data_IF_840935789895
#
_entry.id   IF_840935789895
#
_cell.length_a   1.000
_cell.length_b   1.000
_cell.length_c   1.000
_cell.angle_alpha   90.00
_cell.angle_beta   90.00
_cell.angle_gamma   90.00
#
_symmetry.space_group_name_H-M   'P 1'
#
loop_
_entity.id
_entity.type
_entity.pdbx_description
1 polymer ?
#
# COMPACT_ATOMS: atom_id res chain seq x y z
N UNK A 1 23.37 -14.03 -11.99
CA UNK A 1 22.50 -14.39 -11.66
C UNK A 1 21.55 -13.24 -11.15
N UNK A 2 20.48 -13.02 -12.23
CA UNK A 2 19.44 -11.85 -12.03
C UNK A 2 18.30 -12.21 -11.28
N UNK A 3 18.58 -11.54 -9.86
CA UNK A 3 17.89 -11.70 -8.60
C UNK A 3 16.69 -11.36 -9.19
N UNK A 4 15.29 -12.90 -8.93
CA UNK A 4 14.42 -12.77 -9.48
C UNK A 4 13.72 -11.63 -8.69
N UNK A 5 12.87 -10.95 -9.93
CA UNK A 5 12.05 -10.13 -10.07
C UNK A 5 10.95 -9.41 -8.57
N UNK A 6 11.42 -8.31 -8.34
CA UNK A 6 10.77 -7.73 -6.64
C UNK A 6 8.80 -8.95 -6.54
N UNK A 7 9.35 -10.36 -5.65
CA UNK A 7 7.91 -10.30 -5.47
C UNK A 7 7.62 -10.27 -4.08
N UNK A 8 6.09 -10.44 -3.75
CA UNK A 8 5.52 -10.09 -2.91
C UNK A 8 4.22 -8.75 -2.86
N UNK A 9 3.62 -8.61 -1.83
CA UNK A 9 2.54 -7.31 -2.03
C UNK A 9 2.85 -6.13 -2.84
N UNK A 10 4.29 -5.59 -2.19
CA UNK A 10 4.42 -4.27 -2.71
C UNK A 10 4.41 -4.27 -4.61
N UNK A 11 5.29 -5.18 -4.94
CA UNK A 11 5.32 -5.62 -6.55
C UNK A 11 4.18 -5.75 -7.08
N UNK A 12 3.16 -6.23 -6.32
CA UNK A 12 1.53 -6.31 -6.76
C UNK A 12 0.70 -5.65 -6.81
N UNK A 13 1.05 -4.35 -5.97
CA UNK A 13 0.33 -3.24 -5.82
C UNK A 13 1.12 -2.27 -7.13
N UNK A 14 1.94 -2.20 -6.85
CA UNK A 14 2.98 -1.35 -8.36
C UNK A 14 2.62 -2.14 -9.74
N UNK A 15 2.41 -2.86 -9.79
CA UNK A 15 2.10 -3.88 -11.29
C UNK A 15 0.29 -3.25 -11.64
N UNK A 16 -0.41 -3.17 -10.42
CA UNK A 16 -1.94 -2.74 -10.43
C UNK A 16 -1.87 -1.29 -10.90
N UNK A 17 -1.17 -0.48 -10.51
CA UNK A 17 -1.49 0.97 -10.64
C UNK A 17 -0.32 1.44 -11.73
N UNK A 18 0.82 0.60 -11.77
CA UNK A 18 0.68 0.58 -14.00
C UNK A 18 -0.40 0.62 -14.62
N UNK A 19 -1.00 -0.68 -14.48
CA UNK A 19 -1.71 -0.69 -15.45
C UNK A 19 -3.11 0.12 -15.44
N UNK A 20 -3.55 0.27 -14.50
CA UNK A 20 -4.94 0.68 -14.09
C UNK A 20 -4.86 2.75 -13.71
N UNK A 21 -3.35 2.91 -13.59
CA UNK A 21 -3.28 3.94 -13.59
C UNK A 21 -3.81 4.65 -12.05
N UNK A 22 -3.72 3.71 -10.72
CA UNK A 22 -3.80 3.80 -9.54
C UNK A 22 -2.96 4.63 -8.55
N UNK A 23 -3.50 4.59 -6.83
CA UNK A 23 -2.65 5.37 -6.45
C UNK A 23 -2.82 4.43 -4.94
N UNK A 24 -2.54 3.06 -5.13
CA UNK A 24 -2.60 1.83 -3.83
C UNK A 24 -1.41 1.89 -3.36
N UNK A 25 -0.20 2.09 -4.02
CA UNK A 25 0.36 1.90 -3.32
C UNK A 25 0.96 3.23 -2.26
N UNK A 26 0.92 4.35 -2.95
CA UNK A 26 0.91 5.39 -2.05
C UNK A 26 -0.74 5.81 -0.54
N UNK A 27 -1.41 5.40 -0.95
CA UNK A 27 -2.46 5.06 -0.03
C UNK A 27 -2.04 3.89 0.98
N UNK A 28 -1.19 3.32 0.51
CA UNK A 28 -0.80 2.22 1.83
C UNK A 28 0.22 3.05 2.34
N UNK A 29 1.31 3.20 2.09
CA UNK A 29 2.47 4.32 2.15
C UNK A 29 1.80 5.26 3.52
N UNK A 30 0.46 6.16 3.08
CA UNK A 30 0.37 7.48 3.58
C UNK A 30 -0.93 7.10 5.13
N UNK A 31 -1.44 5.44 4.90
CA UNK A 31 -1.91 4.66 5.70
C UNK A 31 -0.94 4.86 7.19
N UNK A 32 -0.08 3.88 6.76
CA UNK A 32 1.01 3.24 7.14
C UNK A 32 1.97 4.16 8.13
N UNK A 33 1.97 5.43 7.71
CA UNK A 33 3.06 6.79 8.35
C UNK A 33 1.95 7.60 9.07
N UNK A 34 0.67 6.93 9.05
CA UNK A 34 -0.81 7.92 9.75
C UNK A 34 -0.93 6.60 11.17
N UNK A 35 -0.32 5.62 11.22
CA UNK A 35 -0.35 4.56 12.19
C UNK A 35 -1.76 4.02 12.25
N UNK A 36 -2.55 4.17 10.76
CA UNK A 36 -4.09 3.21 10.48
C UNK A 36 -5.21 4.71 10.54
N UNK A 37 -4.68 5.57 11.23
CA UNK A 37 -5.24 6.77 10.70
C UNK A 37 -6.05 7.18 9.52
N UNK A 38 -7.36 6.68 8.97
CA UNK A 38 -7.74 7.06 7.56
C UNK A 38 -7.82 8.63 7.54
N UNK A 39 -8.40 9.21 8.71
CA UNK A 39 -8.35 10.66 7.93
C UNK A 39 -7.73 11.62 7.83
N UNK A 40 -6.27 11.11 8.46
CA UNK A 40 -4.86 11.39 8.37
C UNK A 40 -4.24 11.10 7.05
N UNK A 41 -4.43 10.11 6.70
CA UNK A 41 -4.03 9.35 5.71
C UNK A 41 -4.67 9.96 4.40
N UNK A 42 -5.80 10.13 4.38
CA UNK A 42 -6.80 10.60 3.39
C UNK A 42 -6.14 12.09 2.70
N UNK A 43 -6.38 12.94 4.52
CA UNK A 43 -5.98 14.01 3.75
C UNK A 43 -4.36 14.66 3.60
N UNK A 44 -3.60 13.89 3.98
CA UNK A 44 -2.38 13.73 3.48
C UNK A 44 -1.94 13.19 1.90
N UNK A 45 -2.49 12.40 1.40
CA UNK A 45 -2.94 12.31 -0.08
C UNK A 45 -3.73 13.26 -0.66
N UNK A 46 -4.65 13.89 0.09
CA UNK A 46 -5.32 15.04 -1.03
C UNK A 46 -6.71 14.11 -1.52
N UNK A 47 -7.39 12.82 -1.20
CA UNK A 47 -8.09 12.18 -1.57
C UNK A 47 -9.59 12.30 -0.30
N UNK A 48 -10.94 12.12 -0.72
CA UNK A 48 -11.51 11.74 0.11
C UNK A 48 -11.94 10.48 1.11
N UNK A 49 -12.00 10.48 2.41
CA UNK A 49 -11.96 9.25 3.28
C UNK A 49 -12.64 8.39 2.59
N UNK A 50 -13.83 8.27 1.43
CA UNK A 50 -14.25 7.29 1.32
C UNK A 50 -13.38 6.52 0.18
N UNK A 51 -13.10 6.99 -0.64
CA UNK A 51 -12.50 7.40 -1.63
C UNK A 51 -11.13 6.29 -1.18
N UNK A 52 -10.54 7.01 0.10
CA UNK A 52 -8.95 6.12 0.70
C UNK A 52 -9.84 4.80 1.33
N UNK A 53 -10.66 4.82 1.52
CA UNK A 53 -11.09 3.16 2.38
C UNK A 53 -11.22 2.46 0.98
N UNK A 54 -11.64 2.81 0.33
CA UNK A 54 -12.18 1.95 -1.26
C UNK A 54 -10.93 1.44 -1.32
N UNK A 55 -9.76 2.67 -1.89
CA UNK A 55 -8.08 2.34 -2.09
C UNK A 55 -7.39 1.26 -1.27
N UNK A 56 -7.87 1.58 0.41
CA UNK A 56 -7.49 0.55 1.66
C UNK A 56 -7.88 -0.93 1.20
N UNK A 57 -8.86 -0.86 0.88
CA UNK A 57 -9.49 -2.50 1.07
C UNK A 57 -8.92 -3.00 -0.48
N UNK A 58 -8.78 -2.52 -1.63
CA UNK A 58 -8.41 -2.64 -2.55
C UNK A 58 -6.99 -3.11 -2.58
N UNK A 59 -6.09 -2.36 -1.86
CA UNK A 59 -4.45 -3.34 -1.00
C UNK A 59 -4.61 -4.15 -0.44
N UNK A 60 -5.73 -4.60 0.16
CA UNK A 60 -5.92 -5.62 0.80
C UNK A 60 -5.89 -6.82 0.00
N UNK A 61 -7.19 -6.79 -0.92
CA UNK A 61 -7.21 -7.87 -1.92
C UNK A 61 -6.19 -7.78 -2.97
N UNK A 62 -5.90 -6.59 -3.88
CA UNK A 62 -4.68 -6.38 -4.35
C UNK A 62 -3.08 -7.30 -3.95
N UNK A 63 -2.90 -7.04 -3.50
CA UNK A 63 -1.55 -7.11 -2.25
C UNK A 63 -1.47 -8.19 -1.72
N UNK A 64 -2.80 -9.02 -1.37
CA UNK A 64 -2.59 -10.14 -0.52
C UNK A 64 -2.15 -10.22 0.57
N UNK A 65 -2.52 -8.76 1.41
CA UNK A 65 -2.31 -8.32 3.02
C UNK A 65 -3.36 -8.35 3.63
N UNK A 66 -3.16 -9.15 4.68
CA UNK A 66 -3.78 -9.27 5.96
C UNK A 66 -3.59 -7.81 6.61
N UNK A 67 -4.50 -6.49 6.43
CA UNK A 67 -4.03 -4.91 7.09
C UNK A 67 -4.03 -4.98 8.49
N UNK A 68 -4.93 -6.12 9.44
CA UNK A 68 -5.57 -6.64 10.38
C UNK A 68 -3.96 -6.44 11.56
N UNK A 69 -3.97 -7.67 10.80
CA UNK A 69 -2.23 -8.23 11.63
C UNK A 69 -1.13 -7.14 11.72
N UNK A 70 -0.87 -6.76 12.60
CA UNK A 70 0.39 -6.18 12.77
C UNK A 70 1.89 -6.52 12.31
N UNK A 71 1.92 -8.25 12.03
CA UNK A 71 3.10 -8.53 11.14
C UNK A 71 3.24 -8.45 9.90
N UNK A 72 2.01 -8.63 9.03
CA UNK A 72 1.73 -8.46 8.11
C UNK A 72 1.91 -6.23 7.78
N UNK A 73 1.79 -5.53 8.30
CA UNK A 73 1.71 -4.70 8.45
C UNK A 73 3.19 -3.93 8.33
N UNK A 74 4.05 -4.31 9.70
CA UNK A 74 5.47 -3.70 9.45
C UNK A 74 6.18 -5.12 8.09
N UNK A 75 5.98 -5.79 7.86
CA UNK A 75 7.01 -6.51 6.96
C UNK A 75 6.31 -5.57 5.47
N UNK A 76 5.39 -5.45 5.21
CA UNK A 76 5.17 -4.48 3.67
C UNK A 76 5.44 -2.62 4.56
N UNK A 77 5.32 -2.10 5.61
CA UNK A 77 6.30 -1.12 6.13
C UNK A 77 7.89 -1.37 5.33
N UNK A 78 8.81 -2.67 5.90
CA UNK A 78 9.63 -2.40 5.44
C UNK A 78 10.33 -2.46 3.90
N UNK A 79 9.12 -3.53 3.55
CA UNK A 79 9.12 -3.74 1.97
C UNK A 79 8.99 -1.62 1.21
N UNK A 80 8.23 -1.12 1.82
CA UNK A 80 7.89 0.17 1.22
C UNK A 80 9.53 1.26 1.58
N UNK A 81 10.06 0.61 2.97
CA UNK A 81 11.75 1.81 3.17
C UNK A 81 12.58 0.81 2.60
N UNK A 82 12.62 0.35 2.33
CA UNK A 82 13.55 -0.71 1.65
C UNK A 82 13.66 -0.20 -0.20
N UNK A 83 12.85 -0.46 -0.71
CA UNK A 83 12.42 -0.63 -2.10
C UNK A 83 11.56 0.81 -2.42
N UNK A 84 10.46 1.33 -1.26
CA UNK A 84 9.70 2.37 -2.56
C UNK A 84 10.30 3.85 -2.88
N UNK A 85 11.49 3.64 -3.71
CA UNK A 85 11.74 4.19 -4.54
C UNK A 85 10.65 4.91 -5.81
#
# INVERSE_FOLDING_TARGET
>A
AHGDAFSGPLARLRAYDQVHQGDLVATLAAWLDALGDVASAARAVHVHPNTFRYRLRRVGEIGRIDLSDPRARFAVMLQLRVFGD
#
